data_IF_006373334252
#
_entry.id   IF_006373334252
#
_cell.length_a   1.000
_cell.length_b   1.000
_cell.length_c   1.000
_cell.angle_alpha   90.00
_cell.angle_beta   90.00
_cell.angle_gamma   90.00
#
_symmetry.space_group_name_H-M   'P 1'
#
loop_
_entity.id
_entity.type
_entity.pdbx_description
1 polymer ?
#
# COMPACT_ATOMS: atom_id res chain seq x y z
N UNK A 1 -15.56 2.56 60.99
CA UNK A 1 -16.28 1.28 59.83
C UNK A 1 -16.36 1.87 58.23
N UNK A 2 -15.81 2.74 57.78
CA UNK A 2 -15.95 3.66 56.59
C UNK A 2 -15.21 3.22 55.01
N UNK A 3 -14.14 2.09 55.18
CA UNK A 3 -13.36 2.16 54.25
C UNK A 3 -13.90 0.79 52.86
N UNK A 4 -15.19 0.20 52.82
CA UNK A 4 -15.15 -0.92 52.48
C UNK A 4 -15.91 -0.16 51.31
N UNK A 5 -16.37 0.68 50.74
CA UNK A 5 -17.51 1.14 49.72
C UNK A 5 -16.72 1.70 48.14
N UNK A 6 -15.35 1.94 48.42
CA UNK A 6 -14.59 2.91 47.58
C UNK A 6 -13.65 1.84 46.41
N UNK A 7 -13.78 0.35 46.87
CA UNK A 7 -13.26 -0.57 45.66
C UNK A 7 -14.03 -0.84 44.60
N UNK A 8 -15.66 -1.15 44.15
CA UNK A 8 -16.42 -1.57 43.69
C UNK A 8 -16.34 -0.20 42.07
N UNK A 9 -16.28 0.93 42.52
CA UNK A 9 -16.15 1.85 41.16
C UNK A 9 -15.25 1.96 40.24
N UNK A 10 -14.11 1.13 40.61
CA UNK A 10 -12.74 1.50 40.07
C UNK A 10 -12.75 0.10 38.85
N UNK A 11 -13.62 -0.94 38.88
CA UNK A 11 -13.90 -1.92 37.77
C UNK A 11 -14.52 -1.78 36.50
N UNK A 12 -15.70 -0.85 36.34
CA UNK A 12 -16.60 -0.47 35.57
C UNK A 12 -15.82 0.23 35.18
N UNK A 13 -14.70 0.95 35.12
CA UNK A 13 -14.37 2.68 34.72
C UNK A 13 -13.40 1.88 33.45
N UNK A 14 -12.52 0.71 33.96
CA UNK A 14 -11.69 -0.07 32.85
C UNK A 14 -12.36 -0.78 31.98
N UNK A 15 -13.76 -1.18 31.79
CA UNK A 15 -14.63 -2.43 31.28
C UNK A 15 -15.29 -1.32 30.33
N UNK A 16 -15.35 -0.61 30.13
CA UNK A 16 -16.07 0.82 29.54
C UNK A 16 -14.78 1.18 28.56
N UNK A 17 -13.99 1.50 29.32
CA UNK A 17 -12.61 1.90 28.23
C UNK A 17 -12.40 0.83 27.09
N UNK A 18 -12.70 -0.53 28.16
CA UNK A 18 -11.83 -2.22 27.06
C UNK A 18 -12.78 -1.62 25.86
N UNK A 19 -14.28 -1.40 26.07
CA UNK A 19 -15.34 -1.76 24.93
C UNK A 19 -15.05 -0.62 23.99
N UNK A 20 -14.47 0.72 24.00
CA UNK A 20 -14.71 1.45 23.10
C UNK A 20 -13.37 1.60 22.42
N UNK A 21 -12.56 0.49 22.95
CA UNK A 21 -11.47 0.53 22.19
C UNK A 21 -11.88 -0.73 21.28
N UNK A 22 -12.58 -1.34 21.63
CA UNK A 22 -13.27 -2.37 20.32
C UNK A 22 -14.02 -1.93 19.49
N UNK A 23 -14.74 -0.79 19.50
CA UNK A 23 -15.38 -0.42 18.81
C UNK A 23 -14.71 0.58 17.19
N UNK A 24 -13.61 1.06 17.94
CA UNK A 24 -12.62 1.44 16.98
C UNK A 24 -11.59 0.86 15.99
N UNK A 25 -12.03 -0.73 16.14
CA UNK A 25 -11.35 -1.48 15.26
C UNK A 25 -11.44 -2.26 14.17
N UNK A 26 -12.75 -1.20 13.31
CA UNK A 26 -13.00 -1.87 12.25
C UNK A 26 -13.02 -1.14 11.15
N UNK A 27 -13.07 0.46 11.84
CA UNK A 27 -13.00 1.80 11.10
C UNK A 27 -11.60 2.07 10.65
N UNK A 28 -10.61 1.68 11.05
CA UNK A 28 -9.00 1.66 11.06
C UNK A 28 -8.61 0.75 9.84
N UNK A 29 -9.46 0.47 8.66
CA UNK A 29 -8.58 -0.10 8.22
C UNK A 29 -7.84 0.93 7.62
N UNK A 30 -6.80 0.97 8.34
CA UNK A 30 -5.47 1.76 7.58
C UNK A 30 -5.35 1.30 6.44
N UNK A 31 -5.50 2.85 5.85
CA UNK A 31 -5.72 3.23 4.40
C UNK A 31 -4.05 2.68 3.84
N UNK A 32 -3.76 1.36 4.21
CA UNK A 32 -2.10 1.07 3.82
C UNK A 32 -2.16 0.71 2.23
N UNK A 33 -1.58 1.67 1.93
CA UNK A 33 -1.10 2.02 0.52
C UNK A 33 -0.36 0.67 -0.05
N UNK A 34 -0.40 0.24 -1.16
CA UNK A 34 0.20 -1.13 -1.76
C UNK A 34 0.93 -0.42 -3.18
N UNK A 35 1.99 -0.37 -3.38
CA UNK A 35 2.55 -1.02 -4.56
C UNK A 35 2.35 -2.34 -5.42
N UNK A 36 1.55 -2.14 -6.54
CA UNK A 36 1.46 -3.48 -6.88
C UNK A 36 1.26 -2.98 -8.90
N UNK A 37 1.39 -4.39 -8.95
CA UNK A 37 1.01 -4.09 -10.51
C UNK A 37 -0.42 -4.28 -10.98
N UNK A 38 -1.25 -3.42 -11.87
CA UNK A 38 -2.19 -3.47 -12.43
C UNK A 38 -2.46 -3.84 -13.81
N UNK A 39 -3.04 -4.68 -14.04
CA UNK A 39 -3.03 -5.27 -15.98
C UNK A 39 -3.71 -4.49 -16.38
N UNK A 40 -2.78 -3.64 -17.67
CA UNK A 40 -3.73 -3.36 -18.88
C UNK A 40 -3.42 -3.32 -20.00
N UNK A 41 -3.83 -3.92 -20.50
CA UNK A 41 -4.13 -4.13 -22.34
C UNK A 41 -5.27 -5.43 -22.61
N UNK A 42 -4.53 -5.25 -24.31
CA UNK A 42 -5.71 -6.46 -24.38
C UNK A 42 -5.73 -7.56 -24.23
N UNK A 43 -6.36 -8.70 -24.14
CA UNK A 43 -6.53 -10.11 -24.45
C UNK A 43 -4.91 -11.22 -25.50
N UNK A 44 -4.53 -11.67 -24.62
CA UNK A 44 -3.23 -12.39 -24.94
C UNK A 44 -2.04 -11.02 -25.30
N UNK A 45 -2.40 -10.00 -24.94
CA UNK A 45 -1.41 -8.68 -25.22
C UNK A 45 -1.23 -8.23 -23.31
N UNK A 46 -0.12 -9.14 -22.51
CA UNK A 46 -0.51 -8.24 -21.31
C UNK A 46 0.30 -6.85 -21.36
N UNK A 47 -0.09 -5.69 -20.61
CA UNK A 47 0.96 -4.99 -20.60
C UNK A 47 0.44 -4.52 -18.63
N UNK A 48 1.40 -4.06 -18.00
CA UNK A 48 0.97 -3.86 -16.36
C UNK A 48 1.43 -2.50 -16.37
N UNK A 49 0.71 -1.79 -15.25
CA UNK A 49 1.09 -0.90 -14.95
C UNK A 49 2.06 -1.01 -13.23
N UNK A 50 2.63 -0.29 -13.16
CA UNK A 50 3.10 0.22 -11.21
C UNK A 50 2.35 1.15 -11.09
N UNK A 51 1.40 0.51 -9.82
CA UNK A 51 0.43 2.00 -9.40
C UNK A 51 0.37 1.70 -7.81
N UNK A 52 0.57 3.26 -7.35
CA UNK A 52 0.31 3.22 -5.39
C UNK A 52 -1.14 3.27 -5.41
N UNK A 53 -2.18 1.81 -4.70
CA UNK A 53 -3.20 2.13 -4.55
C UNK A 53 -3.18 1.14 -3.05
N UNK A 54 -4.57 1.58 -2.63
CA UNK A 54 -5.35 1.25 -1.22
C UNK A 54 -5.29 -0.31 -1.52
N UNK A 55 -4.56 -1.00 -0.32
CA UNK A 55 -4.63 -2.63 -0.48
C UNK A 55 -6.13 -3.12 -0.59
N UNK A 56 -7.37 -2.52 0.09
CA UNK A 56 -8.72 -2.55 -0.31
C UNK A 56 -9.42 -2.69 -1.28
N UNK A 57 -8.41 -2.03 -2.38
CA UNK A 57 -9.47 -1.78 -3.38
C UNK A 57 -9.17 -3.13 -4.40
N UNK A 58 -9.95 -3.11 -5.41
CA UNK A 58 -9.73 -4.26 -6.67
C UNK A 58 -8.33 -3.77 -7.48
N UNK A 59 -7.79 -4.83 -8.13
CA UNK A 59 -7.25 -4.59 -9.18
C UNK A 59 -7.07 -3.41 -9.71
N UNK A 60 -7.85 -3.01 -10.35
CA UNK A 60 -7.94 -2.21 -11.96
C UNK A 60 -8.77 -1.60 -11.17
N UNK A 61 -8.53 -0.93 -10.40
CA UNK A 61 -9.17 0.53 -9.26
C UNK A 61 -8.45 1.58 -9.49
N UNK A 62 -9.49 2.32 -9.00
CA UNK A 62 -8.69 4.10 -9.54
C UNK A 62 -7.24 4.24 -8.43
N UNK A 63 -6.29 3.96 -9.11
CA UNK A 63 -4.76 4.38 -8.58
C UNK A 63 -4.99 5.96 -7.99
N UNK A 64 -3.97 5.70 -6.96
CA UNK A 64 -3.48 7.27 -6.09
C UNK A 64 -2.83 7.45 -7.61
N UNK A 65 -1.45 7.24 -7.24
CA UNK A 65 -0.26 7.28 -8.79
C UNK A 65 -0.27 6.23 -9.30
N UNK A 66 0.54 6.39 -10.72
CA UNK A 66 0.81 5.37 -11.41
C UNK A 66 2.60 5.69 -11.48
N UNK A 67 3.20 4.91 -11.18
CA UNK A 67 4.83 4.91 -10.96
C UNK A 67 5.61 4.38 -11.50
N UNK A 68 5.00 3.66 -12.84
CA UNK A 68 6.05 3.04 -13.68
C UNK A 68 5.17 2.02 -14.50
N UNK A 69 5.58 1.83 -15.74
CA UNK A 69 5.47 0.62 -16.79
C UNK A 69 6.05 -0.35 -16.84
N UNK A 70 5.64 -1.32 -16.86
CA UNK A 70 6.49 -2.96 -16.94
C UNK A 70 5.78 -4.11 -18.70
N UNK A 71 6.27 -4.11 -18.94
CA UNK A 71 5.68 -5.08 -20.17
C UNK A 71 7.02 -6.07 -20.67
N UNK A 72 6.27 -7.17 -20.11
CA UNK A 72 6.87 -8.81 -20.25
C UNK A 72 7.22 -9.26 -21.40
N UNK A 73 6.68 -8.37 -22.88
CA UNK A 73 6.66 -9.23 -24.31
C UNK A 73 7.60 -8.85 -24.68
N UNK A 74 8.87 -7.79 -24.52
CA UNK A 74 9.65 -7.15 -24.74
C UNK A 74 11.04 -8.56 -24.59
N UNK A 75 12.22 -8.54 -25.51
CA UNK A 75 13.38 -9.18 -24.81
C UNK A 75 14.45 -8.08 -25.25
N UNK A 76 15.33 -7.62 -24.33
CA UNK A 76 14.49 -7.77 -22.78
C UNK A 76 13.56 -6.96 -22.00
N UNK A 77 12.98 -8.23 -20.94
CA UNK A 77 11.27 -7.44 -20.73
C UNK A 77 11.88 -5.70 -20.82
N UNK A 78 10.86 -4.69 -20.71
CA UNK A 78 11.33 -3.31 -20.56
C UNK A 78 10.48 -3.24 -19.40
N UNK A 79 10.72 -2.04 -18.18
CA UNK A 79 10.65 -1.46 -16.81
C UNK A 79 11.25 -0.24 -17.36
N UNK A 80 10.23 0.67 -17.14
CA UNK A 80 10.19 1.94 -16.74
C UNK A 80 9.72 2.28 -15.47
N UNK A 81 10.19 2.80 -14.03
CA UNK A 81 10.11 3.20 -13.05
C UNK A 81 10.50 4.11 -12.91
N UNK A 82 10.11 5.02 -11.91
CA UNK A 82 10.41 6.58 -11.34
C UNK A 82 10.53 6.32 -9.84
N UNK A 83 11.83 5.47 -9.55
CA UNK A 83 12.53 5.12 -8.74
C UNK A 83 12.14 6.30 -7.28
N UNK A 84 12.75 7.59 -7.69
CA UNK A 84 12.50 8.30 -6.81
C UNK A 84 10.69 8.68 -6.11
N UNK A 85 9.82 8.16 -7.00
CA UNK A 85 8.22 7.96 -6.35
C UNK A 85 8.02 6.89 -5.44
N UNK A 86 9.00 5.67 -5.66
CA UNK A 86 8.64 4.37 -5.39
C UNK A 86 9.03 4.94 -3.99
N UNK A 87 10.63 5.28 -3.79
CA UNK A 87 10.96 5.37 -2.53
C UNK A 87 9.98 6.67 -1.44
N UNK A 88 9.66 7.56 -2.07
CA UNK A 88 8.43 8.68 -1.86
C UNK A 88 7.51 8.09 -1.16
N UNK A 89 7.18 7.03 -1.95
CA UNK A 89 6.02 6.07 -1.00
C UNK A 89 6.03 5.07 0.23
N UNK A 90 7.23 4.33 -0.21
CA UNK A 90 7.85 3.71 0.89
C UNK A 90 8.30 4.13 2.06
N UNK A 91 8.79 5.69 1.95
CA UNK A 91 8.80 6.16 3.23
C UNK A 91 7.66 7.10 3.71
N UNK A 92 6.62 6.67 3.02
CA UNK A 92 5.13 6.81 3.73
C UNK A 92 4.70 5.87 3.83
N UNK A 93 5.34 4.98 4.06
CA UNK A 93 4.65 3.80 4.65
C UNK A 93 3.98 2.38 3.62
N UNK A 94 3.69 2.92 2.43
CA UNK A 94 3.21 1.90 0.98
C UNK A 94 4.01 0.32 1.46
N UNK A 95 3.39 -0.53 1.14
CA UNK A 95 4.10 -1.69 1.11
C UNK A 95 4.12 -2.36 -0.34
N UNK A 96 5.57 -2.48 -0.46
CA UNK A 96 5.78 -3.10 -1.81
C UNK A 96 5.12 -4.69 -1.96
N UNK A 97 4.44 -5.62 -3.61
CA UNK A 97 4.22 -6.65 -3.59
C UNK A 97 5.57 -7.13 -3.80
N UNK A 98 5.43 -8.82 -3.57
CA UNK A 98 6.98 -9.40 -3.90
C UNK A 98 7.22 -9.02 -5.54
N UNK A 99 6.18 -8.79 -6.01
CA UNK A 99 7.05 -8.35 -7.68
C UNK A 99 7.23 -7.78 -8.32
N UNK A 100 6.85 -6.03 -7.24
CA UNK A 100 7.24 -5.00 -7.85
C UNK A 100 8.46 -4.93 -7.07
N UNK A 101 9.15 -5.59 -6.05
CA UNK A 101 10.65 -5.69 -5.75
C UNK A 101 11.17 -6.23 -6.12
N UNK A 102 10.92 -7.55 -7.03
CA UNK A 102 12.02 -7.99 -7.76
C UNK A 102 11.95 -7.49 -9.24
N UNK A 103 11.00 -6.47 -9.88
CA UNK A 103 11.22 -5.73 -10.79
C UNK A 103 11.52 -4.13 -10.38
N UNK A 104 11.96 -4.11 -9.01
CA UNK A 104 12.66 -3.09 -8.50
C UNK A 104 14.76 -3.19 -8.46
N UNK A 105 14.56 -4.56 -8.00
CA UNK A 105 15.87 -5.08 -8.13
C UNK A 105 16.50 -5.50 -9.90
N UNK A 106 15.64 -5.68 -10.26
CA UNK A 106 15.80 -5.32 -11.69
C UNK A 106 16.62 -4.14 -12.73
N UNK A 107 15.03 -3.45 -12.27
CA UNK A 107 15.05 -2.15 -13.12
C UNK A 107 16.55 -1.26 -13.03
N UNK A 108 16.97 -0.86 -14.38
CA UNK A 108 17.99 -0.09 -14.02
C UNK A 108 17.70 1.34 -13.62
N UNK A 109 18.73 1.91 -13.04
CA UNK A 109 18.18 3.02 -12.09
C UNK A 109 17.76 3.82 -13.54
N UNK A 110 17.01 4.48 -13.58
CA UNK A 110 16.19 5.32 -14.69
C UNK A 110 17.13 6.28 -14.14
N UNK A 111 17.84 6.71 -15.39
CA UNK A 111 18.58 8.06 -16.24
C UNK A 111 17.07 8.35 -16.29
N UNK A 112 17.66 10.21 -15.59
CA UNK A 112 16.19 11.07 -15.87
C UNK A 112 16.20 11.38 -17.56
N UNK A 113 14.59 11.22 -18.24
CA UNK A 113 14.55 11.23 -19.23
C UNK A 113 15.20 12.67 -19.78
N UNK A 114 15.75 12.84 -21.05
CA UNK A 114 16.13 14.23 -21.06
C UNK A 114 15.01 14.91 -21.56
N UNK A 115 15.01 16.17 -20.92
CA UNK A 115 13.64 17.20 -20.56
C UNK A 115 13.90 17.88 -22.04
N UNK A 116 12.68 17.36 -22.35
CA UNK A 116 12.95 17.90 -23.71
C UNK A 116 11.95 19.51 -23.76
#
# INVERSE_FOLDING_TARGET
MAIRLLSRLSSCIIIVCLDLAGLFRNKDIRLVLMIRLARVGARKQPHYRIVVIEKARARNGRPVEVVGTYNPRTNPASIEMKRERVDYWVSKGAQMSERVNKLYAKAPAAEPAPAA
#
